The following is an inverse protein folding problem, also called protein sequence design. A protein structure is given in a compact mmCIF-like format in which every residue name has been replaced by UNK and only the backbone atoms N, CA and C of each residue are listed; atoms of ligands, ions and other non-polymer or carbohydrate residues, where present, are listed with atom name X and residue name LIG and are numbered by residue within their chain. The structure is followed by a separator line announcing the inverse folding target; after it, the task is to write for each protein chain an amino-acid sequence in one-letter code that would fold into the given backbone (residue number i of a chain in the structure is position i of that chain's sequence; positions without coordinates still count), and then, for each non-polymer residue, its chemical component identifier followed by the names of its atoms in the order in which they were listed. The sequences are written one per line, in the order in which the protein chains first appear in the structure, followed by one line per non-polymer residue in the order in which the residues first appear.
data_IF_165930226154
#
_entry.id   IF_165930226154
#
_cell.length_a   1.000
_cell.length_b   1.000
_cell.length_c   1.000
_cell.angle_alpha   90.00
_cell.angle_beta   90.00
_cell.angle_gamma   90.00
#
_symmetry.space_group_name_H-M   'P 1'
#
loop_
_entity.id
_entity.type
_entity.pdbx_description
1 polymer ?
#
# COMPACT_ATOMS: atom_id res chain seq x y z
N UNK A 1 -55.02 8.34 14.32
CA UNK A 1 -54.29 7.33 13.31
C UNK A 1 -53.35 8.40 12.39
N UNK A 2 -52.05 8.12 12.66
CA UNK A 2 -50.90 9.26 12.47
C UNK A 2 -50.68 8.73 11.20
N UNK A 3 -50.54 9.82 10.36
CA UNK A 3 -50.40 9.79 8.87
C UNK A 3 -48.74 9.31 8.73
N UNK A 4 -48.32 8.26 8.34
CA UNK A 4 -46.90 7.99 8.14
C UNK A 4 -46.80 8.81 6.69
N UNK A 5 -45.90 10.07 7.14
CA UNK A 5 -45.55 10.82 5.35
C UNK A 5 -43.94 9.78 4.84
N UNK A 6 -44.33 9.05 4.04
CA UNK A 6 -43.21 8.63 3.08
C UNK A 6 -43.01 8.95 2.83
N UNK A 7 -41.94 9.47 2.25
CA UNK A 7 -41.17 10.82 1.48
C UNK A 7 -40.47 9.74 0.68
N UNK A 8 -41.14 9.17 -0.28
CA UNK A 8 -40.22 8.40 -1.35
C UNK A 8 -38.93 8.68 -1.83
N UNK A 9 -38.86 10.06 -2.59
CA UNK A 9 -37.74 10.30 -2.96
C UNK A 9 -36.48 10.72 -2.07
N UNK A 10 -36.74 11.03 -0.59
CA UNK A 10 -36.17 11.49 0.17
C UNK A 10 -34.95 9.75 0.62
N UNK A 11 -35.63 8.78 0.79
CA UNK A 11 -35.83 7.34 0.64
C UNK A 11 -34.76 7.06 -0.43
N UNK A 12 -34.85 7.14 -1.68
CA UNK A 12 -34.69 6.68 -3.18
C UNK A 12 -33.25 7.65 -3.24
N UNK A 13 -33.34 8.95 -2.81
CA UNK A 13 -32.00 9.70 -2.98
C UNK A 13 -31.07 9.18 -2.34
N UNK A 14 -30.98 9.13 -0.57
CA UNK A 14 -30.43 8.29 0.14
C UNK A 14 -29.87 6.57 -0.18
N UNK A 15 -30.37 6.07 -0.79
CA UNK A 15 -30.50 4.62 -1.05
C UNK A 15 -28.99 4.62 -2.48
N UNK A 16 -29.31 5.52 -3.39
CA UNK A 16 -28.40 6.04 -4.06
C UNK A 16 -27.09 6.37 -3.80
N UNK A 17 -27.21 7.32 -2.98
CA UNK A 17 -25.99 7.79 -2.43
C UNK A 17 -25.39 6.94 -1.36
N UNK A 18 -25.86 6.15 -0.79
CA UNK A 18 -25.69 5.33 0.17
C UNK A 18 -24.71 3.81 -1.18
N UNK A 19 -25.43 3.51 -2.17
CA UNK A 19 -25.11 2.52 -2.96
C UNK A 19 -23.60 2.91 -3.62
N UNK A 20 -23.67 4.48 -3.89
CA UNK A 20 -22.78 5.06 -4.64
C UNK A 20 -21.21 5.04 -3.33
N UNK A 21 -21.03 5.53 -2.53
CA UNK A 21 -20.10 5.54 -1.31
C UNK A 21 -19.97 3.77 -1.03
N UNK A 22 -21.06 2.64 -1.07
CA UNK A 22 -20.27 1.23 -1.20
C UNK A 22 -19.74 1.25 -2.15
N UNK A 23 -20.08 1.61 -3.49
CA UNK A 23 -19.38 0.98 -4.81
C UNK A 23 -17.78 1.69 -4.94
N UNK A 24 -17.54 3.31 -4.34
CA UNK A 24 -16.35 3.59 -4.35
C UNK A 24 -15.32 2.94 -3.42
N UNK A 25 -16.19 2.58 -1.79
CA UNK A 25 -15.32 1.82 -0.95
C UNK A 25 -14.81 0.33 -1.55
N UNK A 26 -15.75 -0.52 -2.28
CA UNK A 26 -15.57 -1.68 -2.84
C UNK A 26 -14.55 -1.30 -4.10
N UNK A 27 -14.77 -0.49 -5.20
CA UNK A 27 -13.77 -0.16 -5.93
C UNK A 27 -11.97 -0.27 -5.05
N UNK A 28 -11.89 0.92 -4.60
CA UNK A 28 -10.67 1.04 -3.26
C UNK A 28 -10.32 -0.56 -2.76
N UNK A 29 -11.24 -1.08 -2.02
CA UNK A 29 -10.58 -2.48 -1.53
C UNK A 29 -10.09 -3.45 -2.66
N UNK A 30 -10.39 -3.60 -3.94
CA UNK A 30 -10.73 -4.61 -5.38
C UNK A 30 -8.88 -3.48 -5.33
N UNK A 31 -8.73 -2.42 -5.76
CA UNK A 31 -7.83 -2.46 -6.43
C UNK A 31 -6.39 -2.58 -5.28
N UNK A 32 -6.86 -2.27 -3.82
CA UNK A 32 -5.79 -2.84 -3.18
C UNK A 32 -5.56 -4.02 -2.94
N UNK A 33 -6.33 -4.69 -3.19
CA UNK A 33 -6.10 -5.89 -2.99
C UNK A 33 -5.40 -6.74 -4.07
N UNK A 34 -5.63 -6.02 -5.56
CA UNK A 34 -5.08 -6.49 -6.57
C UNK A 34 -3.25 -6.19 -6.64
N UNK A 35 -3.56 -4.92 -5.89
CA UNK A 35 -2.68 -4.19 -5.64
C UNK A 35 -1.03 -5.25 -4.53
N UNK A 36 -1.66 -5.56 -3.25
CA UNK A 36 -1.05 -5.99 -2.79
C UNK A 36 -0.76 -7.76 -3.56
N UNK A 37 -1.44 -8.09 -4.39
CA UNK A 37 -1.06 -9.81 -4.67
C UNK A 37 -0.11 -9.46 -5.95
N UNK A 38 0.04 -7.95 -6.48
CA UNK A 38 1.01 -7.84 -7.70
C UNK A 38 2.12 -7.73 -6.93
N UNK A 39 1.99 -6.56 -5.66
CA UNK A 39 3.94 -6.72 -5.09
C UNK A 39 4.65 -8.20 -4.32
N UNK A 40 3.32 -8.56 -3.76
CA UNK A 40 3.66 -10.24 -3.36
C UNK A 40 4.32 -11.19 -4.30
N UNK A 41 3.73 -11.20 -5.47
CA UNK A 41 4.38 -12.48 -6.74
C UNK A 41 4.92 -11.91 -7.77
N UNK A 42 4.64 -10.92 -8.61
CA UNK A 42 5.30 -10.39 -9.67
C UNK A 42 5.94 -9.34 -9.43
N UNK A 43 6.00 -8.32 -8.37
CA UNK A 43 6.76 -6.87 -8.09
C UNK A 43 7.36 -7.20 -7.08
N UNK A 44 8.35 -8.24 -6.52
CA UNK A 44 8.80 -8.72 -4.83
C UNK A 44 9.62 -7.93 -4.86
N UNK A 45 10.38 -7.06 -5.55
CA UNK A 45 10.92 -5.42 -4.66
C UNK A 45 10.50 -4.76 -4.33
N UNK A 46 9.01 -4.33 -4.78
CA UNK A 46 8.38 -3.23 -4.22
C UNK A 46 8.43 -2.49 -2.65
N UNK A 47 8.36 -3.40 -1.83
CA UNK A 47 8.57 -3.51 -0.60
C UNK A 47 10.16 -3.70 0.13
N UNK A 48 10.75 -3.47 -0.29
CA UNK A 48 12.38 -3.52 -0.65
C UNK A 48 12.75 -2.48 0.59
N UNK A 49 12.36 -1.19 -0.14
CA UNK A 49 12.69 -0.43 1.02
C UNK A 49 11.94 -0.16 2.20
N UNK A 50 11.25 -0.85 2.20
CA UNK A 50 10.55 -0.81 3.69
C UNK A 50 10.98 -1.64 4.43
N UNK A 51 11.34 -2.90 3.72
CA UNK A 51 12.12 -3.92 4.63
C UNK A 51 13.59 -3.52 5.19
N UNK A 52 13.96 -2.67 4.08
CA UNK A 52 15.13 -2.06 4.67
C UNK A 52 15.06 -1.47 5.79
N UNK A 53 14.10 -0.43 5.89
CA UNK A 53 13.92 0.83 7.07
C UNK A 53 13.59 -0.22 8.35
N UNK A 54 12.91 -1.39 8.49
CA UNK A 54 12.45 -2.36 9.25
C UNK A 54 13.45 -3.01 10.02
N UNK A 55 14.65 -3.45 9.06
CA UNK A 55 15.80 -4.19 9.66
C UNK A 55 16.56 -3.56 9.79
N UNK A 56 16.41 -1.71 10.06
CA UNK A 56 17.40 -0.43 10.45
C UNK A 56 17.70 -0.91 12.08
N UNK A 57 18.91 -1.40 12.58
CA UNK A 57 19.28 -1.37 14.07
C UNK A 57 19.09 -0.27 14.62
N UNK A 58 18.71 0.17 16.00
CA UNK A 58 18.96 1.42 16.63
C UNK A 58 19.70 1.93 16.65
N UNK A 59 20.19 3.17 16.23
CA UNK A 59 21.98 3.88 15.95
C UNK A 59 22.25 4.75 17.00
N UNK A 60 22.98 4.26 17.84
CA UNK A 60 23.50 5.11 18.98
C UNK A 60 24.23 6.31 18.30
N UNK A 61 23.97 7.52 19.11
CA UNK A 61 24.67 8.66 18.95
C UNK A 61 25.85 9.03 18.21
N UNK A 62 26.74 7.84 19.38
CA UNK A 62 28.36 7.83 18.81
C UNK A 62 28.55 6.51 18.71
N UNK A 63 28.52 6.28 16.88
CA UNK A 63 29.08 5.33 16.79
C UNK A 63 29.84 4.55 16.96
N UNK A 64 31.55 5.86 16.92
CA UNK A 64 33.15 5.15 17.17
C UNK A 64 32.92 5.01 18.78
N UNK A 65 31.71 5.75 19.69
CA UNK A 65 31.89 5.17 20.67
C UNK A 65 31.69 3.49 21.24
N UNK A 66 31.00 3.16 20.53
CA UNK A 66 30.25 1.80 20.80
C UNK A 66 30.94 0.88 20.47
N UNK A 67 32.02 1.42 19.27
CA UNK A 67 33.26 0.33 19.05
C UNK A 67 34.60 0.23 19.70
N UNK A 68 35.11 1.55 20.57
CA UNK A 68 35.41 1.97 21.33
C UNK A 68 35.02 1.04 23.06
N UNK A 69 33.69 1.35 23.22
CA UNK A 69 34.01 0.64 24.38
C UNK A 69 33.82 -1.01 24.44
N UNK A 70 33.71 -1.92 23.23
CA UNK A 70 33.00 -3.06 23.15
C UNK A 70 34.39 -4.45 24.09
N UNK A 71 35.87 -3.48 23.84
CA UNK A 71 36.75 -4.42 25.00
C UNK A 71 36.74 -3.34 26.29
N UNK A 72 35.95 -2.71 26.53
CA UNK A 72 36.28 -2.39 28.03
C UNK A 72 36.07 -3.47 28.70
N UNK A 73 37.28 -3.08 29.80
CA UNK A 73 37.16 -4.17 30.99
C UNK A 73 36.22 -4.30 31.85
N UNK A 74 35.29 -2.90 32.24
CA UNK A 74 34.05 -2.77 32.88
C UNK A 74 32.96 -3.45 32.88
N UNK A 75 32.56 -3.69 31.20
CA UNK A 75 31.56 -4.43 30.73
C UNK A 75 31.24 -5.74 30.86
N UNK A 76 30.02 -6.30 31.63
CA UNK A 76 29.87 -7.45 31.76
C UNK A 76 29.86 -8.50 30.49
N UNK A 77 30.04 -9.93 30.32
CA UNK A 77 30.21 -10.69 29.44
C UNK A 77 28.65 -10.40 28.60
N UNK A 78 27.61 -10.22 29.04
CA UNK A 78 26.16 -10.13 28.51
C UNK A 78 26.50 -8.93 27.57
N UNK A 79 26.72 -7.69 27.94
CA UNK A 79 26.75 -6.38 27.33
C UNK A 79 27.79 -6.14 26.68
N UNK A 80 28.95 -6.83 26.21
CA UNK A 80 29.96 -7.20 25.17
C UNK A 80 29.27 -8.00 24.27
N UNK A 81 28.44 -9.35 24.58
CA UNK A 81 27.96 -10.32 23.16
C UNK A 81 26.73 -9.31 23.00
N UNK A 82 26.02 -8.14 23.90
CA UNK A 82 25.18 -7.51 23.07
C UNK A 82 25.51 -6.39 21.91
N UNK A 83 27.00 -6.02 22.27
CA UNK A 83 27.23 -4.91 21.52
C UNK A 83 28.12 -5.62 20.39
N UNK A 84 28.42 -6.92 20.34
CA UNK A 84 28.65 -7.44 19.15
C UNK A 84 27.52 -7.70 18.02
N UNK A 85 27.03 -8.53 18.73
CA UNK A 85 25.65 -8.61 17.91
C UNK A 85 24.87 -7.52 16.96
N UNK A 86 24.87 -6.06 18.06
CA UNK A 86 24.03 -4.94 17.68
C UNK A 86 25.13 -4.74 16.26
N UNK A 87 26.87 -4.59 16.37
CA UNK A 87 27.66 -4.39 15.66
C UNK A 87 27.39 -5.48 14.11
N UNK A 88 27.14 -6.50 14.40
CA UNK A 88 27.10 -7.34 13.31
C UNK A 88 25.86 -7.40 12.32
N UNK A 89 25.03 -6.79 13.29
CA UNK A 89 23.37 -6.26 12.52
C UNK A 89 23.43 -5.06 12.09
N UNK A 90 24.45 -3.95 12.42
CA UNK A 90 24.78 -2.90 11.95
C UNK A 90 25.17 -3.29 10.38
N UNK A 91 26.51 -3.90 10.51
CA UNK A 91 27.23 -4.22 8.98
C UNK A 91 26.55 -4.81 8.34
N UNK A 92 25.93 -5.63 8.35
CA UNK A 92 24.52 -6.72 7.69
C UNK A 92 23.57 -5.56 6.97
N UNK A 93 23.21 -4.31 8.04
CA UNK A 93 22.33 -3.12 7.31
C UNK A 93 23.21 -2.65 6.76
N UNK A 94 24.07 -1.99 6.61
CA UNK A 94 24.72 -1.01 5.73
C UNK A 94 25.20 -1.82 4.21
N UNK A 95 26.09 -2.88 4.52
CA UNK A 95 26.12 -3.75 3.43
C UNK A 95 24.58 -4.03 2.13
N UNK A 96 23.10 -4.09 3.46
CA UNK A 96 21.98 -4.27 2.51
C UNK A 96 21.61 -2.76 1.63
N UNK A 97 22.02 -1.88 2.63
CA UNK A 97 21.47 -0.78 2.11
C UNK A 97 22.85 0.44 0.60
N UNK A 98 23.96 -0.91 0.82
CA UNK A 98 24.61 -0.02 -0.29
C UNK A 98 24.35 -0.62 -1.54
N UNK A 99 23.76 -1.86 -1.26
CA UNK A 99 23.46 -2.58 -2.41
C UNK A 99 21.76 -2.55 -3.08
N UNK A 100 20.85 -1.61 -1.98
CA UNK A 100 19.40 -0.96 -2.03
C UNK A 100 19.66 -0.51 -3.43
N UNK A 101 18.79 -1.33 -4.33
CA UNK A 101 17.88 -0.25 -5.54
C UNK A 101 16.65 0.29 -5.32
N UNK A 102 16.62 2.42 -5.08
CA UNK A 102 15.46 2.29 -3.95
C UNK A 102 14.75 2.86 -5.72
N UNK A 103 15.44 2.87 -7.06
CA UNK A 103 14.81 3.48 -8.33
C UNK A 103 13.94 2.10 -8.59
N UNK A 104 14.28 1.25 -8.94
CA UNK A 104 14.10 -0.49 -9.18
C UNK A 104 12.19 -0.55 -7.92
N UNK A 105 12.45 -0.78 -6.25
CA UNK A 105 11.75 -0.39 -5.86
C UNK A 105 10.39 0.32 -5.83
N UNK A 106 10.97 1.41 -6.53
CA UNK A 106 9.93 3.01 -6.19
C UNK A 106 9.23 2.31 -7.82
N UNK A 107 9.70 1.93 -8.80
CA UNK A 107 9.18 1.56 -10.09
C UNK A 107 8.28 0.33 -9.74
N UNK A 108 8.64 -0.65 -9.31
CA UNK A 108 8.04 -1.71 -8.71
C UNK A 108 6.45 -1.38 -7.77
N UNK A 109 6.87 -0.51 -7.42
CA UNK A 109 5.35 -0.02 -6.19
C UNK A 109 4.42 0.59 -7.08
N UNK A 110 5.24 2.05 -7.66
CA UNK A 110 3.88 2.60 -8.72
C UNK A 110 3.36 1.92 -9.91
N UNK A 111 4.52 0.88 -10.42
CA UNK A 111 3.81 -0.16 -11.18
C UNK A 111 2.61 -1.46 -10.81
N UNK A 112 3.23 -1.90 -9.86
CA UNK A 112 1.42 -2.36 -9.23
C UNK A 112 0.27 -1.30 -8.81
N UNK A 113 0.52 -0.36 -8.17
CA UNK A 113 -0.63 0.25 -7.96
C UNK A 113 -1.54 0.52 -8.56
N UNK A 114 -0.33 1.69 -10.43
CA UNK A 114 -1.00 1.63 -11.50
C UNK A 114 -1.73 0.45 -12.49
N UNK A 115 -1.13 -0.49 -12.43
CA UNK A 115 -1.68 -1.87 -13.19
C UNK A 115 -3.15 -2.31 -12.41
N UNK A 116 -2.75 -2.49 -11.15
CA UNK A 116 -4.29 -2.30 -10.09
C UNK A 116 -5.07 -1.25 -10.85
N UNK A 117 -4.66 -0.15 -10.54
CA UNK A 117 -5.97 0.59 -11.22
C UNK A 117 -6.68 0.41 -12.61
N UNK A 118 -6.07 0.57 -13.38
CA UNK A 118 -5.86 -0.20 -14.62
C UNK A 118 -7.12 -1.32 -14.50
N UNK A 119 -6.36 -2.67 -13.98
CA UNK A 119 -7.53 -3.74 -14.05
C UNK A 119 -8.86 -3.77 -13.33
N UNK A 120 -8.98 -2.85 -13.02
CA UNK A 120 -10.14 -2.73 -11.90
C UNK A 120 -11.00 -1.67 -12.89
N UNK A 121 -10.18 -0.08 -13.13
CA UNK A 121 -11.43 0.58 -13.65
C UNK A 121 -11.42 0.73 -14.97
N UNK A 122 -10.48 -0.41 -15.80
CA UNK A 122 -10.86 0.27 -17.17
C UNK A 122 -11.72 -1.16 -17.49
N UNK A 123 -12.15 -2.31 -16.93
CA UNK A 123 -13.63 -2.67 -17.44
C UNK A 123 -14.93 -2.05 -16.64
N UNK A 124 -14.41 -1.48 -15.13
CA UNK A 124 -15.67 -0.50 -14.92
C UNK A 124 -16.00 0.34 -16.01
N UNK A 125 -15.07 1.34 -16.41
CA UNK A 125 -15.28 2.29 -17.45
C UNK A 125 -16.13 1.97 -19.00
N UNK A 126 -15.54 0.58 -19.37
CA UNK A 126 -15.71 -0.43 -20.32
C UNK A 126 -17.49 -0.32 -20.06
N UNK A 127 -17.86 -1.04 -19.41
CA UNK A 127 -19.17 -1.44 -18.89
C UNK A 127 -19.73 -0.29 -18.97
N UNK A 128 -19.88 0.62 -18.11
CA UNK A 128 -20.45 1.68 -17.91
C UNK A 128 -20.57 3.05 -19.20
N UNK A 129 -19.81 2.57 -19.80
CA UNK A 129 -19.76 3.48 -21.68
C UNK A 129 -20.64 2.98 -22.13
N UNK A 130 -20.59 1.01 -22.64
CA UNK A 130 -21.75 0.41 -22.64
C UNK A 130 -22.56 0.90 -22.94
N UNK A 131 -23.48 0.95 -21.76
CA UNK A 131 -24.73 1.50 -20.89
C UNK A 131 -24.81 2.78 -21.69
N UNK A 132 -24.16 3.93 -21.56
CA UNK A 132 -24.30 4.98 -22.08
C UNK A 132 -24.43 4.91 -23.80
N UNK A 133 -23.89 4.64 -24.13
CA UNK A 133 -24.05 4.02 -25.89
C UNK A 133 -25.46 3.29 -25.97
N UNK A 134 -25.64 2.72 -25.24
CA UNK A 134 -27.32 2.13 -25.54
C UNK A 134 -28.51 2.85 -25.26
N UNK A 135 -28.37 3.54 -24.15
CA UNK A 135 -28.98 4.45 -23.87
C UNK A 135 -29.58 5.71 -25.07
N UNK A 136 -28.16 5.99 -25.29
CA UNK A 136 -28.60 7.62 -25.96
C UNK A 136 -28.53 7.08 -27.96
N UNK A 137 -28.55 5.58 -28.56
CA UNK A 137 -29.48 5.02 -29.61
C UNK A 137 -30.66 4.71 -28.76
N UNK A 138 -31.24 4.26 -28.44
CA UNK A 138 -32.59 4.10 -27.91
C UNK A 138 -33.22 5.33 -27.67
N UNK A 139 -32.91 6.43 -27.54
CA UNK A 139 -33.36 8.01 -27.59
C UNK A 139 -33.66 8.70 -28.78
N UNK A 140 -32.46 8.10 -29.57
CA UNK A 140 -32.20 8.68 -30.86
C UNK A 140 -33.05 8.25 -31.73
N UNK A 141 -33.74 6.60 -31.90
CA UNK A 141 -34.58 5.79 -32.26
C UNK A 141 -35.94 6.09 -32.18
N UNK A 142 -36.43 6.54 -31.00
CA UNK A 142 -37.67 7.48 -30.14
C UNK A 142 -38.04 8.58 -30.95
N UNK A 143 -37.17 8.94 -31.61
CA UNK A 143 -37.86 10.67 -32.46
C UNK A 143 -37.50 10.10 -34.14
#
# INVERSE_FOLDING_TARGET
MEKKIHHPIIRTVYLYLFALVGLVLLIIGLVRFVDMGLKAYVFTKAEDEERLYDLKPPTPYELMEVVRIKDNSELSREQKDAIERWLGDYDEWVERSENFDAVTARRHRNASTNLSMILIGLPLFFYHWRIIQRETKKKKKNY
#
